data_IF_599368318883
#
_entry.id   IF_599368318883
#
_cell.length_a   1.000
_cell.length_b   1.000
_cell.length_c   1.000
_cell.angle_alpha   90.00
_cell.angle_beta   90.00
_cell.angle_gamma   90.00
#
_symmetry.space_group_name_H-M   'P 1'
#
loop_
_entity.id
_entity.type
_entity.pdbx_description
1 polymer ?
#
# COMPACT_ATOMS: atom_id res chain seq x y z
N UNK A 1 -6.69 -14.76 0.82
CA UNK A 1 -5.43 -14.68 1.41
C UNK A 1 -5.30 -16.73 1.16
N UNK A 2 -6.67 -17.75 1.37
CA UNK A 2 -5.96 -18.98 1.36
C UNK A 2 -5.63 -19.79 -0.01
N UNK A 3 -5.17 -19.04 -1.59
CA UNK A 3 -4.69 -19.03 -2.28
C UNK A 3 -3.39 -18.64 -2.69
N UNK A 4 -3.26 -17.10 -2.64
CA UNK A 4 -2.23 -16.47 -2.33
C UNK A 4 -1.10 -16.89 -1.24
N UNK A 5 -1.42 -17.84 -0.32
CA UNK A 5 -0.29 -18.62 0.86
C UNK A 5 0.15 -19.62 0.35
N UNK A 6 -0.58 -20.47 -1.08
CA UNK A 6 0.18 -21.69 -1.29
C UNK A 6 1.34 -21.04 -2.30
N UNK A 7 2.20 -22.31 -2.67
CA UNK A 7 3.54 -22.24 -3.49
C UNK A 7 2.69 -21.97 -5.31
N UNK A 8 3.18 -20.80 -5.54
CA UNK A 8 3.02 -20.19 -7.00
C UNK A 8 1.72 -19.28 -6.83
N UNK A 9 1.23 -19.11 -5.63
CA UNK A 9 0.31 -18.04 -4.82
C UNK A 9 0.81 -16.72 -5.91
N UNK A 10 0.22 -16.10 -6.76
CA UNK A 10 -0.16 -14.86 -7.37
C UNK A 10 -1.37 -13.68 -7.14
N UNK A 11 -1.51 -12.72 -6.78
CA UNK A 11 -1.73 -11.62 -6.98
C UNK A 11 -1.58 -10.75 -7.99
N UNK A 12 -2.29 -10.28 -9.01
CA UNK A 12 -2.47 -9.20 -9.35
C UNK A 12 -4.14 -8.48 -9.91
N UNK A 13 -3.60 -7.16 -9.91
CA UNK A 13 -4.70 -6.02 -9.99
C UNK A 13 -4.94 -5.30 -11.82
N UNK A 14 -5.97 -5.31 -11.81
CA UNK A 14 -6.41 -4.97 -13.66
C UNK A 14 -6.75 -3.37 -13.30
N UNK A 15 -7.72 -2.98 -12.45
CA UNK A 15 -8.45 -1.61 -12.14
C UNK A 15 -8.11 -1.64 -10.51
N UNK A 16 -8.66 -0.45 -10.23
CA UNK A 16 -9.02 -0.47 -8.46
C UNK A 16 -9.54 -1.77 -7.69
N UNK A 17 -10.88 -2.22 -8.28
CA UNK A 17 -11.21 -3.69 -7.86
C UNK A 17 -11.63 -4.41 -8.72
N UNK A 18 -10.65 -4.57 -9.96
CA UNK A 18 -10.23 -5.99 -10.56
C UNK A 18 -8.96 -6.66 -10.58
N UNK A 19 -8.95 -7.88 -10.69
CA UNK A 19 -7.64 -8.53 -10.92
C UNK A 19 -8.10 -10.37 -10.84
N UNK A 20 -6.79 -10.81 -10.73
CA UNK A 20 -6.77 -12.14 -10.79
C UNK A 20 -6.15 -12.42 -9.68
N UNK A 21 -6.32 -13.41 -9.18
CA UNK A 21 -5.76 -15.01 -8.10
C UNK A 21 -5.37 -16.15 -8.96
N UNK A 22 -4.33 -16.50 -8.65
CA UNK A 22 -3.97 -17.97 -9.12
C UNK A 22 -3.26 -18.35 -7.86
N UNK A 23 -3.19 -19.75 -7.97
CA UNK A 23 -2.06 -20.72 -7.07
C UNK A 23 -1.54 -21.81 -7.49
N UNK A 24 -1.87 -21.85 -9.42
CA UNK A 24 -0.98 -22.58 -10.29
C UNK A 24 -0.27 -21.77 -11.57
N UNK A 25 0.55 -21.89 -12.12
CA UNK A 25 1.08 -21.27 -13.06
C UNK A 25 0.02 -21.20 -14.40
N UNK A 26 -0.97 -22.08 -14.33
CA UNK A 26 -1.77 -22.40 -15.39
C UNK A 26 -2.91 -21.78 -15.77
N UNK A 27 -3.52 -21.35 -14.37
CA UNK A 27 -4.91 -20.96 -14.58
C UNK A 27 -5.10 -19.58 -13.34
N UNK A 28 -5.40 -18.76 -14.09
CA UNK A 28 -5.88 -17.23 -13.44
C UNK A 28 -7.12 -17.57 -12.92
N UNK A 29 -7.78 -16.60 -11.80
CA UNK A 29 -9.06 -16.98 -11.28
C UNK A 29 -9.49 -14.97 -11.74
N UNK A 30 -10.39 -14.61 -12.23
CA UNK A 30 -10.55 -13.29 -12.37
C UNK A 30 -11.82 -13.05 -11.39
N UNK A 31 -11.04 -11.82 -10.99
CA UNK A 31 -12.14 -11.75 -9.56
C UNK A 31 -12.60 -10.36 -9.38
N UNK A 32 -13.74 -9.74 -8.99
CA UNK A 32 -14.13 -8.57 -8.57
C UNK A 32 -13.98 -7.90 -7.29
N UNK A 33 -13.87 -6.84 -7.04
CA UNK A 33 -14.69 -6.47 -5.15
C UNK A 33 -15.92 -5.57 -5.29
N UNK A 34 -16.86 -6.22 -4.72
CA UNK A 34 -18.27 -5.25 -4.25
C UNK A 34 -18.14 -3.90 -3.33
N UNK A 35 -19.42 -3.42 -3.37
CA UNK A 35 -19.27 -2.32 -2.49
C UNK A 35 -19.20 -2.42 -0.67
N UNK A 36 -19.10 -3.95 -0.19
CA UNK A 36 -19.15 -4.13 0.69
C UNK A 36 -17.84 -5.13 1.21
N UNK A 37 -17.00 -5.03 -0.05
CA UNK A 37 -15.84 -5.51 0.03
C UNK A 37 -15.90 -7.56 0.04
N UNK A 38 -16.32 -7.56 -0.83
CA UNK A 38 -16.38 -9.03 -0.88
C UNK A 38 -15.74 -9.71 -2.28
N UNK A 39 -15.24 -10.29 -2.74
CA UNK A 39 -14.74 -10.87 -3.69
C UNK A 39 -15.48 -11.55 -4.57
N UNK A 40 -16.12 -11.37 -6.11
CA UNK A 40 -16.82 -11.69 -6.64
C UNK A 40 -16.18 -12.94 -7.71
N UNK A 41 -16.09 -13.62 -7.94
CA UNK A 41 -15.96 -14.79 -9.07
C UNK A 41 -16.71 -14.90 -9.78
N UNK A 42 -16.37 -15.12 -11.69
CA UNK A 42 -17.87 -15.94 -11.86
C UNK A 42 -17.41 -17.67 -11.93
N UNK A 43 -18.49 -18.05 -11.47
CA UNK A 43 -18.96 -19.74 -11.27
C UNK A 43 -18.33 -20.59 -12.51
N UNK A 44 -18.20 -20.07 -13.96
CA UNK A 44 -17.71 -20.32 -14.74
C UNK A 44 -16.07 -21.06 -14.32
N UNK A 45 -15.17 -19.66 -14.18
CA UNK A 45 -13.85 -19.50 -14.11
C UNK A 45 -13.74 -20.57 -13.12
N UNK A 46 -14.31 -20.96 -12.13
CA UNK A 46 -14.10 -21.59 -11.01
C UNK A 46 -14.23 -23.42 -11.66
N UNK A 47 -15.44 -23.56 -12.22
CA UNK A 47 -15.68 -24.72 -13.04
C UNK A 47 -14.85 -25.87 -13.72
N UNK A 48 -13.45 -24.41 -13.96
CA UNK A 48 -12.41 -24.41 -15.00
C UNK A 48 -11.34 -25.27 -14.29
N UNK A 49 -11.10 -24.87 -12.99
CA UNK A 49 -9.95 -25.11 -12.53
C UNK A 49 -10.04 -26.64 -12.00
N UNK A 50 -8.48 -27.50 -11.78
CA UNK A 50 -8.64 -28.37 -11.51
C UNK A 50 -9.35 -28.63 -9.96
N UNK A 51 -10.07 -30.12 -9.36
CA UNK A 51 -10.80 -30.26 -8.71
C UNK A 51 -10.67 -29.72 -6.85
N UNK A 52 -9.35 -30.01 -6.68
CA UNK A 52 -8.73 -29.77 -5.34
C UNK A 52 -8.62 -28.22 -5.52
N UNK A 53 -8.65 -26.96 -6.31
CA UNK A 53 -8.71 -25.90 -6.51
C UNK A 53 -10.30 -25.11 -6.12
N UNK A 54 -11.41 -25.66 -6.78
CA UNK A 54 -12.61 -25.97 -6.87
C UNK A 54 -13.22 -26.33 -5.42
N UNK A 55 -12.64 -26.99 -4.39
CA UNK A 55 -12.68 -27.55 -3.29
C UNK A 55 -12.34 -26.09 -2.33
N UNK A 56 -11.14 -25.34 -2.56
CA UNK A 56 -10.72 -24.43 -2.20
C UNK A 56 -12.00 -23.21 -1.81
N UNK A 57 -12.45 -22.98 -3.24
CA UNK A 57 -13.40 -21.80 -3.52
C UNK A 57 -15.12 -22.35 -2.52
N UNK A 58 -14.94 -23.71 -2.74
CA UNK A 58 -16.56 -23.88 -1.99
C UNK A 58 -16.27 -23.73 -0.23
N UNK A 59 -15.24 -23.76 -0.32
CA UNK A 59 -15.00 -24.17 1.49
C UNK A 59 -14.48 -22.43 1.91
N UNK A 60 -14.86 -21.48 0.92
CA UNK A 60 -14.48 -20.02 1.25
C UNK A 60 -15.89 -19.40 0.58
N UNK A 61 -16.71 -20.02 -0.03
CA UNK A 61 -18.23 -19.18 -0.70
C UNK A 61 -18.83 -18.96 0.23
N UNK A 62 -19.80 -18.02 0.27
CA UNK A 62 -20.70 -17.58 0.98
C UNK A 62 -22.20 -16.99 0.52
N UNK A 63 -22.73 -16.55 1.32
CA UNK A 63 -24.22 -16.06 0.15
C UNK A 63 -24.02 -14.96 -0.31
N UNK A 64 -24.58 -14.42 -1.64
CA UNK A 64 -23.82 -13.03 -2.55
C UNK A 64 -24.70 -12.50 -1.45
N UNK A 65 -24.00 -11.45 -1.39
CA UNK A 65 -24.51 -10.08 -0.48
C UNK A 65 -23.82 -8.82 -1.34
N UNK A 66 -23.92 -7.94 -1.36
CA UNK A 66 -23.58 -6.18 -1.30
C UNK A 66 -23.47 -6.30 -3.28
N UNK A 67 -24.45 -6.77 -3.76
CA UNK A 67 -24.57 -6.93 -5.14
C UNK A 67 -23.49 -7.36 -5.69
N UNK A 68 -23.54 -7.22 -7.19
CA UNK A 68 -21.81 -7.62 -8.21
C UNK A 68 -21.06 -6.50 -7.95
N UNK A 69 -19.90 -6.89 -8.18
CA UNK A 69 -18.63 -6.35 -8.50
C UNK A 69 -18.86 -5.49 -9.93
N UNK A 70 -19.20 -3.65 -9.84
CA UNK A 70 -19.35 -2.98 -10.93
C UNK A 70 -18.02 -2.99 -11.73
N UNK A 71 -16.88 -3.03 -11.76
CA UNK A 71 -15.98 -3.31 -12.67
C UNK A 71 -15.61 -4.97 -13.10
N UNK A 72 -16.14 -5.24 -12.61
CA UNK A 72 -16.10 -7.29 -12.96
C UNK A 72 -17.10 -7.23 -13.90
N UNK A 73 -18.33 -6.74 -13.45
CA UNK A 73 -19.33 -6.56 -14.39
C UNK A 73 -19.10 -5.85 -15.44
N UNK A 74 -18.43 -4.82 -15.90
CA UNK A 74 -18.19 -3.63 -16.65
C UNK A 74 -16.83 -3.76 -17.63
N UNK A 75 -15.90 -5.17 -16.96
CA UNK A 75 -15.19 -5.75 -17.71
C UNK A 75 -15.34 -6.80 -18.79
N UNK A 76 -16.05 -7.85 -17.95
CA UNK A 76 -16.53 -9.27 -18.43
C UNK A 76 -17.46 -9.44 -19.38
N UNK A 77 -18.57 -8.56 -18.68
CA UNK A 77 -20.16 -8.26 -19.28
C UNK A 77 -20.59 -7.33 -20.52
N UNK A 78 -20.18 -6.04 -20.28
CA UNK A 78 -20.37 -5.16 -21.02
C UNK A 78 -19.14 -4.57 -22.00
N UNK A 79 -18.13 -5.19 -21.63
CA UNK A 79 -16.82 -4.98 -22.67
C UNK A 79 -16.16 -3.49 -22.30
N UNK A 80 -16.36 -3.01 -21.11
CA UNK A 80 -16.00 -1.66 -21.18
C UNK A 80 -15.50 -1.79 -19.68
N UNK A 81 -13.68 -2.08 -19.72
CA UNK A 81 -13.33 -2.37 -18.12
C UNK A 81 -13.01 -0.86 -17.95
N UNK A 82 -12.95 -0.56 -16.53
CA UNK A 82 -12.95 0.66 -16.01
C UNK A 82 -11.45 1.07 -15.97
N UNK A 83 -11.55 2.52 -16.18
CA UNK A 83 -9.98 3.12 -15.97
C UNK A 83 -9.72 3.45 -14.80
N UNK A 84 -9.82 2.64 -13.99
CA UNK A 84 -9.24 2.95 -12.18
C UNK A 84 -8.19 2.41 -12.15
N UNK A 85 -7.43 2.53 -10.92
CA UNK A 85 -5.95 2.29 -10.80
C UNK A 85 -5.74 1.52 -9.15
N UNK A 86 -4.91 0.28 -9.48
CA UNK A 86 -5.17 -0.24 -8.08
C UNK A 86 -3.90 0.34 -7.10
N UNK A 87 -3.93 0.50 -5.97
CA UNK A 87 -2.50 1.46 -5.59
C UNK A 87 -1.49 0.02 -4.85
N UNK A 88 -1.63 -0.88 -5.10
CA UNK A 88 -0.81 -2.22 -4.82
C UNK A 88 0.41 -2.28 -6.35
N UNK A 89 -0.31 -1.62 -7.08
CA UNK A 89 0.84 -1.62 -8.62
C UNK A 89 1.64 -0.61 -8.44
N UNK A 90 0.97 -0.07 -7.87
CA UNK A 90 1.67 1.71 -8.01
C UNK A 90 3.20 1.74 -6.51
N UNK A 91 2.88 0.62 -5.57
CA UNK A 91 3.81 1.03 -4.67
C UNK A 91 5.23 0.65 -4.48
N UNK A 92 5.55 -0.09 -5.37
CA UNK A 92 7.29 -0.74 -5.54
C UNK A 92 7.45 0.10 -6.48
N UNK A 93 6.56 0.98 -7.57
CA UNK A 93 7.09 1.87 -8.80
C UNK A 93 7.36 3.56 -7.97
N UNK A 94 6.61 3.57 -7.25
CA UNK A 94 6.90 4.99 -6.55
C UNK A 94 7.87 5.26 -5.10
N UNK A 95 8.45 3.86 -4.76
CA UNK A 95 9.62 3.76 -4.06
C UNK A 95 10.37 3.95 -5.24
N UNK A 96 10.70 3.28 -6.46
CA UNK A 96 11.57 3.19 -7.09
C UNK A 96 12.02 4.58 -7.73
N UNK A 97 10.97 5.37 -8.44
CA UNK A 97 11.17 6.66 -8.61
C UNK A 97 11.66 7.83 -7.64
N UNK A 98 11.27 7.45 -6.58
CA UNK A 98 12.00 8.41 -5.05
C UNK A 98 13.33 7.95 -5.68
N UNK A 99 14.04 6.65 -5.71
CA UNK A 99 15.28 6.40 -5.69
C UNK A 99 16.34 6.90 -6.90
N UNK A 100 15.59 6.49 -8.12
CA UNK A 100 15.81 7.33 -9.31
C UNK A 100 16.10 8.83 -8.79
N UNK A 101 14.90 9.68 -8.69
CA UNK A 101 15.06 10.94 -8.59
C UNK A 101 16.24 11.73 -7.14
N UNK A 102 15.81 11.15 -6.57
CA UNK A 102 16.89 10.79 -5.28
C UNK A 102 18.42 10.55 -5.60
N UNK A 103 18.26 10.51 -6.70
CA UNK A 103 19.87 9.22 -6.51
C UNK A 103 20.80 10.68 -7.90
N UNK A 104 19.55 10.99 -9.00
CA UNK A 104 19.77 12.31 -10.18
C UNK A 104 20.04 13.27 -9.12
N UNK A 105 19.45 13.71 -8.35
CA UNK A 105 19.12 15.35 -7.46
C UNK A 105 20.03 15.65 -6.42
N UNK A 106 20.26 14.25 -5.45
CA UNK A 106 20.54 14.47 -4.20
C UNK A 106 21.73 13.31 -4.25
N UNK A 107 22.00 12.76 -4.93
CA UNK A 107 23.68 11.80 -5.05
C UNK A 107 23.38 10.63 -4.28
N UNK A 108 22.47 10.15 -3.98
CA UNK A 108 22.07 8.77 -2.97
C UNK A 108 20.48 8.39 -3.47
N UNK A 109 20.32 7.10 -2.96
CA UNK A 109 19.07 6.77 -3.00
C UNK A 109 18.73 7.54 -1.35
N UNK A 110 17.07 7.23 -1.34
CA UNK A 110 16.41 7.51 0.05
C UNK A 110 15.83 6.17 0.46
N UNK A 111 15.63 5.12 -0.17
CA UNK A 111 15.35 4.08 0.23
C UNK A 111 16.23 2.60 0.10
N UNK A 112 16.73 1.68 1.03
CA UNK A 112 17.53 0.98 0.89
C UNK A 112 17.34 -0.34 0.22
N UNK A 113 18.00 -0.67 -0.68
CA UNK A 113 17.77 -2.32 -0.78
C UNK A 113 18.07 -3.36 -0.16
N UNK A 114 17.02 -4.02 0.23
CA UNK A 114 17.31 -5.14 1.15
C UNK A 114 16.33 -6.48 0.74
N UNK A 115 16.98 -7.73 1.44
CA UNK A 115 16.83 -9.12 0.58
C UNK A 115 15.26 -9.15 1.20
N UNK A 116 14.80 -8.72 1.66
CA UNK A 116 13.41 -8.72 2.46
C UNK A 116 12.55 -7.91 1.94
N UNK A 117 12.60 -7.07 1.22
CA UNK A 117 11.35 -6.15 0.62
C UNK A 117 10.52 -6.83 -0.86
N UNK A 118 11.35 -7.66 -1.22
CA UNK A 118 9.96 -8.57 -1.86
C UNK A 118 8.83 -8.88 -1.58
N UNK A 119 9.34 -9.74 -0.48
CA UNK A 119 8.54 -10.49 0.49
C UNK A 119 7.52 -9.98 1.00
N UNK A 120 7.54 -8.12 1.39
CA UNK A 120 6.93 -7.42 2.36
C UNK A 120 5.99 -6.72 0.77
N UNK A 121 6.53 -6.80 0.07
CA UNK A 121 5.40 -5.80 -0.98
C UNK A 121 4.46 -7.19 -1.64
N UNK A 122 5.00 -7.97 -1.35
CA UNK A 122 3.56 -9.15 -1.69
C UNK A 122 2.79 -9.32 -0.47
N UNK A 123 2.95 -8.63 0.70
CA UNK A 123 2.31 -8.75 2.00
C UNK A 123 1.10 -7.59 1.46
N UNK A 124 1.55 -6.16 0.57
CA UNK A 124 1.32 -5.14 0.94
C UNK A 124 0.06 -4.57 -0.23
N UNK A 125 -1.38 -5.68 0.35
CA UNK A 125 -2.18 -5.63 -0.26
C UNK A 125 -3.57 -5.69 0.71
N UNK A 126 -4.72 -4.89 0.23
CA UNK A 126 -5.79 -5.03 0.64
C UNK A 126 -6.42 -6.05 1.40
N UNK A 127 -6.44 -7.31 1.05
CA UNK A 127 -6.99 -8.27 1.37
C UNK A 127 -6.61 -9.13 2.36
N UNK A 128 -5.27 -8.33 2.88
CA UNK A 128 -4.36 -8.43 4.09
C UNK A 128 -5.27 -7.69 5.36
N UNK A 129 -5.95 -6.68 5.23
CA UNK A 129 -6.68 -6.37 5.82
C UNK A 129 -8.58 -6.42 5.68
N UNK A 130 -8.58 -7.96 6.67
CA UNK A 130 -10.02 -8.11 6.61
C UNK A 130 -10.72 -8.11 8.15
N UNK A 131 -9.90 -7.37 9.09
CA UNK A 131 -10.85 -7.05 10.75
C UNK A 131 -9.85 -5.93 10.94
N UNK A 132 -10.18 -5.61 12.18
CA UNK A 132 -9.17 -4.83 13.16
C UNK A 132 -7.70 -5.31 13.51
N UNK A 133 -7.14 -6.62 13.54
CA UNK A 133 -6.27 -6.73 13.51
C UNK A 133 -5.33 -7.00 12.55
N UNK A 134 -5.67 -7.45 11.54
CA UNK A 134 -4.95 -7.84 10.50
C UNK A 134 -4.67 -6.07 9.65
N UNK A 135 -5.64 -5.30 9.89
CA UNK A 135 -5.84 -3.82 9.74
C UNK A 135 -4.31 -3.20 10.22
N UNK A 136 -4.33 -3.51 11.17
CA UNK A 136 -2.68 -3.15 11.89
C UNK A 136 -1.76 -3.58 11.45
N UNK A 137 -1.77 -5.42 11.17
CA UNK A 137 -0.97 -5.56 10.40
C UNK A 137 -0.72 -5.22 9.18
N UNK A 138 -0.62 -4.94 8.58
CA UNK A 138 -1.03 -4.10 6.93
C UNK A 138 -0.24 -2.81 7.47
N UNK A 139 -0.51 -1.87 8.70
CA UNK A 139 0.08 -0.43 8.67
C UNK A 139 1.83 -1.35 8.82
N UNK A 140 2.09 -2.38 9.73
CA UNK A 140 3.41 -2.64 10.09
C UNK A 140 4.09 -2.75 9.08
N UNK A 141 3.47 -3.28 7.99
CA UNK A 141 3.98 -4.27 6.51
C UNK A 141 4.52 -2.78 6.20
N UNK A 142 3.70 -2.07 5.60
CA UNK A 142 3.93 -0.67 5.14
C UNK A 142 4.93 0.13 5.89
N UNK A 143 4.96 0.38 7.46
CA UNK A 143 6.00 0.99 7.80
C UNK A 143 7.23 0.43 7.87
N UNK A 144 7.59 -0.68 7.78
CA UNK A 144 8.69 -1.47 7.36
C UNK A 144 8.77 -1.31 5.78
N UNK A 145 8.64 -1.23 5.38
CA UNK A 145 8.63 -1.42 4.01
C UNK A 145 9.49 0.44 3.37
N UNK A 146 8.25 1.13 4.01
CA UNK A 146 8.76 2.37 3.84
C UNK A 146 9.48 3.44 5.33
N UNK A 147 9.19 3.65 6.20
CA UNK A 147 9.35 4.36 7.21
C UNK A 147 11.04 3.89 8.00
N UNK A 148 10.46 2.61 7.91
CA UNK A 148 12.31 2.15 8.62
C UNK A 148 12.91 1.42 7.54
N UNK A 149 12.72 1.26 6.25
CA UNK A 149 13.50 1.13 5.15
C UNK A 149 14.26 2.57 4.84
N UNK A 150 13.90 3.43 5.14
CA UNK A 150 14.52 4.93 4.58
C UNK A 150 16.28 5.09 5.18
N UNK A 151 16.53 5.46 4.28
CA UNK A 151 18.21 5.83 4.96
C UNK A 151 18.71 7.13 5.23
N UNK A 152 18.60 6.67 6.20
CA UNK A 152 18.87 7.73 7.67
C UNK A 152 20.05 8.32 7.28
N UNK A 153 21.26 7.02 7.02
CA UNK A 153 22.66 7.51 7.02
C UNK A 153 22.72 8.89 5.68
N UNK A 154 22.07 8.33 4.57
CA UNK A 154 22.25 8.97 3.39
C UNK A 154 21.67 10.71 3.81
N UNK A 155 20.35 10.22 4.41
CA UNK A 155 19.89 12.04 4.69
C UNK A 155 20.19 12.69 6.00
N UNK A 156 21.33 11.99 6.90
CA UNK A 156 22.21 13.03 7.60
C UNK A 156 23.34 13.51 7.04
N UNK A 157 23.68 13.21 5.75
CA UNK A 157 24.74 13.51 5.12
C UNK A 157 24.38 15.14 4.31
N UNK A 158 22.88 15.40 4.44
CA UNK A 158 22.35 16.30 3.77
C UNK A 158 21.52 17.32 4.85
N UNK A 159 20.80 16.43 5.17
CA UNK A 159 20.22 17.29 6.74
C UNK A 159 20.85 16.84 8.77
N UNK A 160 21.10 17.90 8.54
CA UNK A 160 21.34 17.68 10.43
C UNK A 160 20.60 18.34 11.52
N UNK A 161 20.03 17.67 12.53
CA UNK A 161 19.13 18.17 13.79
C UNK A 161 19.76 19.49 14.66
N UNK A 162 18.70 20.43 14.73
CA UNK A 162 19.55 21.27 15.74
C UNK A 162 19.71 21.03 16.74
N UNK A 163 20.67 20.84 17.79
CA UNK A 163 21.04 21.07 19.42
C UNK A 163 21.24 19.77 19.45
N UNK A 164 21.88 18.39 18.43
CA UNK A 164 21.86 17.24 18.76
C UNK A 164 20.58 16.39 18.59
N UNK A 165 19.68 17.16 18.60
CA UNK A 165 18.35 16.05 18.81
C UNK A 165 18.24 15.26 18.00
N UNK A 166 17.29 14.02 18.13
CA UNK A 166 17.18 12.75 17.43
C UNK A 166 15.98 12.81 16.73
N UNK A 167 16.47 12.74 15.48
CA UNK A 167 15.53 12.51 14.80
C UNK A 167 14.92 11.29 14.39
N UNK A 168 13.94 10.92 14.08
CA UNK A 168 13.12 9.57 13.58
C UNK A 168 12.87 9.30 11.93
N UNK A 169 13.54 8.36 11.16
CA UNK A 169 13.46 8.45 9.91
C UNK A 169 12.60 9.46 9.49
N UNK A 170 11.37 9.42 9.83
CA UNK A 170 10.05 10.26 8.80
C UNK A 170 10.44 11.65 9.09
N UNK A 171 11.24 12.04 10.49
CA UNK A 171 11.53 13.42 10.37
C UNK A 171 12.77 14.05 9.64
N UNK A 172 13.36 12.87 9.35
CA UNK A 172 14.62 13.27 8.55
C UNK A 172 14.37 13.61 7.02
N UNK A 173 13.38 12.61 6.22
CA UNK A 173 12.34 13.22 5.28
C UNK A 173 11.83 14.11 4.80
N UNK A 174 11.62 14.67 5.91
CA UNK A 174 10.37 16.22 5.88
C UNK A 174 11.19 17.04 6.20
N UNK A 175 12.70 16.96 7.11
CA UNK A 175 13.43 18.10 7.24
C UNK A 175 14.26 18.48 5.90
N UNK A 176 14.65 17.18 5.47
CA UNK A 176 14.98 17.25 3.98
C UNK A 176 14.35 17.75 2.85
N UNK A 177 13.39 17.02 2.90
CA UNK A 177 12.26 18.02 1.73
C UNK A 177 12.15 19.57 2.01
N UNK A 178 11.93 20.11 3.19
CA UNK A 178 12.08 21.57 4.06
C UNK A 178 13.02 22.19 3.70
N UNK A 179 13.92 21.90 2.48
CA UNK A 179 15.08 22.75 2.48
C UNK A 179 14.45 23.39 1.13
N UNK A 180 13.61 23.19 0.61
CA UNK A 180 13.24 23.95 -0.51
C UNK A 180 11.73 24.11 -0.96
N UNK A 181 10.84 23.34 -0.21
CA UNK A 181 9.80 23.26 0.09
C UNK A 181 9.13 23.48 1.45
N UNK A 182 8.17 24.13 1.57
CA UNK A 182 7.19 24.77 3.02
C UNK A 182 7.32 23.83 3.53
N UNK A 183 7.35 23.80 4.99
CA UNK A 183 7.02 22.65 6.01
C UNK A 183 5.96 22.24 6.09
N UNK A 184 4.83 23.42 6.06
CA UNK A 184 3.26 22.80 6.13
C UNK A 184 3.03 21.81 4.40
N UNK A 185 3.33 22.39 3.70
CA UNK A 185 3.15 21.16 2.49
C UNK A 185 3.86 19.64 2.51
N UNK A 186 5.14 19.89 2.79
CA UNK A 186 5.93 18.69 3.35
C UNK A 186 4.92 17.76 4.37
N UNK A 187 4.99 18.44 6.02
CA UNK A 187 3.66 17.56 6.39
C UNK A 187 2.68 17.56 5.90
N UNK A 188 1.94 17.83 4.59
CA UNK A 188 0.59 17.19 4.21
C UNK A 188 0.80 15.75 3.70
N UNK A 189 2.22 16.12 2.75
CA UNK A 189 2.66 15.10 2.02
C UNK A 189 2.91 14.04 2.85
N UNK A 190 3.53 14.12 3.52
CA UNK A 190 3.95 12.89 4.92
C UNK A 190 3.14 12.66 5.42
N UNK A 191 1.60 13.26 5.70
CA UNK A 191 0.82 12.37 6.78
C UNK A 191 0.54 11.51 7.12
N UNK A 192 0.42 10.81 5.78
CA UNK A 192 -0.30 9.22 5.75
C UNK A 192 1.22 8.55 6.05
N UNK A 193 1.95 8.57 5.61
CA UNK A 193 3.28 7.85 6.43
C UNK A 193 3.44 7.88 7.97
N UNK A 194 2.87 9.07 8.44
CA UNK A 194 2.74 9.54 9.85
C UNK A 194 1.68 8.54 10.40
N UNK A 195 0.65 8.56 9.24
CA UNK A 195 -0.32 7.93 10.07
C UNK A 195 0.06 6.10 10.13
N UNK A 196 0.57 5.34 9.37
CA UNK A 196 0.57 4.32 9.43
C UNK A 196 1.68 3.92 10.33
N UNK A 197 2.81 4.87 10.71
CA UNK A 197 3.84 4.71 11.56
C UNK A 197 2.77 5.06 13.48
N UNK A 198 1.71 5.59 13.30
CA UNK A 198 1.12 5.83 14.66
C UNK A 198 0.14 4.67 14.68
N UNK A 199 -0.32 4.18 13.62
CA UNK A 199 -1.02 2.47 13.52
C UNK A 199 -0.38 1.58 14.33
N UNK A 200 0.85 1.60 13.75
CA UNK A 200 1.79 0.46 14.07
C UNK A 200 2.52 0.46 15.99
N UNK A 201 2.18 1.68 16.52
CA UNK A 201 2.38 1.82 17.70
C UNK A 201 1.20 1.72 18.55
N UNK A 202 0.35 2.22 18.06
CA UNK A 202 -0.94 1.64 18.14
C UNK A 202 -2.14 0.33 18.92
N UNK A 203 -1.23 -0.18 17.98
CA UNK A 203 -1.62 -2.22 18.37
C UNK A 203 -0.34 -2.49 19.33
N UNK A 204 0.33 -1.28 20.12
CA UNK A 204 1.28 -2.00 20.86
C UNK A 204 1.11 -1.74 22.38
N UNK A 205 -0.05 -1.22 22.74
CA UNK A 205 -0.04 -0.83 23.82
C UNK A 205 -1.38 -0.25 24.21
N UNK A 206 -1.75 -0.55 25.67
CA UNK A 206 -3.06 -0.35 25.87
C UNK A 206 -3.58 1.13 26.16
N UNK A 207 -2.87 2.27 26.47
CA UNK A 207 -3.47 3.54 26.10
C UNK A 207 -3.23 4.23 24.69
N UNK A 208 -3.31 3.21 23.88
CA UNK A 208 -3.16 3.42 22.46
C UNK A 208 -4.17 3.83 21.64
N UNK A 209 -5.31 4.14 21.98
CA UNK A 209 -6.26 4.58 21.12
C UNK A 209 -6.29 5.54 20.53
N UNK A 210 -5.46 6.84 21.01
CA UNK A 210 -5.50 7.87 20.88
C UNK A 210 -4.38 7.74 19.20
N UNK A 211 -3.28 6.85 19.61
CA UNK A 211 -2.43 6.85 18.54
C UNK A 211 -3.16 6.37 17.26
N UNK A 212 -3.89 5.82 17.39
CA UNK A 212 -4.83 4.64 16.39
C UNK A 212 -5.60 5.18 15.86
N UNK A 213 -6.73 6.20 16.14
CA UNK A 213 -7.32 7.13 16.22
C UNK A 213 -6.58 8.57 15.32
N UNK A 214 -5.32 9.23 16.04
CA UNK A 214 -4.64 9.92 15.30
C UNK A 214 -4.12 9.29 13.67
N UNK A 215 -3.63 8.31 14.00
CA UNK A 215 -3.30 7.32 12.64
C UNK A 215 -4.06 7.55 11.55
N UNK A 216 -5.82 6.73 11.78
CA UNK A 216 -6.67 6.93 10.74
C UNK A 216 -7.27 8.19 10.55
N UNK A 217 -7.12 9.43 11.15
CA UNK A 217 -7.02 10.65 10.49
C UNK A 217 -6.00 11.40 9.70
N UNK A 218 -4.49 10.56 9.87
CA UNK A 218 -3.93 11.58 9.01
C UNK A 218 -3.49 10.80 8.01
N UNK A 219 -4.37 9.35 7.72
CA UNK A 219 -4.60 8.47 6.66
C UNK A 219 -5.73 9.35 5.74
N UNK A 220 -6.77 9.72 6.37
CA UNK A 220 -8.05 10.05 5.85
C UNK A 220 -8.79 8.47 5.85
N UNK A 221 -8.56 7.88 6.61
CA UNK A 221 -9.35 6.49 6.57
C UNK A 221 -10.75 6.53 6.97
N UNK A 222 -12.15 6.22 6.27
CA UNK A 222 -13.20 6.26 6.62
C UNK A 222 -13.32 4.81 7.65
N UNK A 223 -13.89 4.77 8.62
CA UNK A 223 -13.39 3.61 9.96
C UNK A 223 -15.06 2.97 9.64
N UNK A 224 -15.96 3.66 8.79
CA UNK A 224 -17.29 2.78 8.82
C UNK A 224 -17.24 1.93 7.24
N UNK A 225 -16.45 2.32 6.84
CA UNK A 225 -16.04 1.36 5.72
C UNK A 225 -15.75 -0.24 5.84
N UNK A 226 -16.02 -1.09 5.15
CA UNK A 226 -15.61 -2.31 5.59
C UNK A 226 -13.95 -2.57 5.01
N UNK A 227 -13.44 -3.65 6.24
CA UNK A 227 -11.76 -3.33 6.54
C UNK A 227 -11.11 -3.59 5.15
N UNK A 228 -11.69 -4.35 4.01
CA UNK A 228 -10.84 -4.25 3.00
C UNK A 228 -10.80 -2.82 2.40
N UNK A 229 -11.94 -2.23 2.44
CA UNK A 229 -11.59 -0.72 1.69
C UNK A 229 -11.06 0.37 2.79
N UNK A 230 -10.73 -0.13 3.93
CA UNK A 230 -9.71 1.00 5.02
C UNK A 230 -8.47 0.25 4.43
N UNK A 231 -8.25 -0.78 4.32
CA UNK A 231 -7.01 -1.18 3.41
C UNK A 231 -6.26 -0.84 2.30
N UNK A 232 -7.22 -0.33 1.13
CA UNK A 232 -7.58 0.15 -0.03
C UNK A 232 -6.93 1.75 0.06
N UNK A 233 -7.81 2.25 0.78
CA UNK A 233 -7.78 3.84 1.59
C UNK A 233 -6.50 3.78 2.47
N UNK A 234 -5.74 2.96 2.82
CA UNK A 234 -4.36 3.13 3.34
C UNK A 234 -3.51 3.20 2.54
N UNK A 235 -3.32 2.29 1.17
CA UNK A 235 -2.85 2.04 0.53
C UNK A 235 -2.70 3.19 -0.49
N UNK A 236 -3.74 3.61 -0.57
CA UNK A 236 -3.68 5.20 -1.79
C UNK A 236 -3.21 5.95 -1.49
N UNK A 237 -3.72 5.99 -0.09
CA UNK A 237 -3.26 7.56 0.60
C UNK A 237 -1.41 7.33 0.75
N UNK A 238 -0.79 6.42 0.98
CA UNK A 238 0.73 6.23 0.89
C UNK A 238 1.05 5.75 -0.66
N UNK A 239 0.47 5.62 -1.15
CA UNK A 239 1.05 5.77 -2.74
C UNK A 239 0.78 6.97 -2.88
N UNK A 240 0.15 7.75 -3.17
CA UNK A 240 -0.13 9.03 -3.02
C UNK A 240 0.62 10.32 -2.47
N UNK A 241 1.51 9.85 -1.50
CA UNK A 241 2.33 10.08 -0.74
C UNK A 241 3.87 10.16 -1.28
N UNK A 242 3.88 8.77 -2.06
CA UNK A 242 5.40 8.45 -2.13
C UNK A 242 5.23 9.37 -3.96
N UNK A 243 4.21 9.02 -4.37
CA UNK A 243 4.44 9.93 -5.67
C UNK A 243 4.77 11.32 -5.86
N UNK A 244 3.89 12.18 -4.82
CA UNK A 244 4.17 13.23 -4.31
C UNK A 244 5.85 13.72 -3.57
N UNK A 245 6.05 12.60 -2.86
CA UNK A 245 7.69 12.76 -2.65
C UNK A 245 8.23 12.82 -3.58
N UNK A 246 8.24 11.39 -4.95
CA UNK A 246 8.88 11.85 -6.02
C UNK A 246 8.83 13.11 -6.96
N UNK A 247 7.25 13.14 -7.03
CA UNK A 247 7.74 15.03 -7.80
C UNK A 247 8.14 16.13 -7.02
N UNK A 248 8.46 16.03 -5.99
CA UNK A 248 9.14 17.26 -5.20
C UNK A 248 11.09 16.55 -5.81
N UNK A 249 11.12 15.40 -5.60
CA UNK A 249 12.47 15.21 -5.98
C UNK A 249 12.45 15.09 -7.45
N UNK A 250 11.68 15.29 -8.46
CA UNK A 250 12.23 15.13 -9.61
C UNK A 250 12.08 16.93 -9.72
N UNK A 251 11.65 18.01 -9.12
CA UNK A 251 11.94 19.26 -9.50
C UNK A 251 12.21 19.99 -8.59
N UNK A 252 13.66 19.12 -8.16
CA UNK A 252 14.20 19.61 -6.98
C UNK A 252 15.70 20.29 -7.58
N UNK A 253 15.69 21.85 -7.37
CA UNK A 253 16.82 22.39 -8.22
C UNK A 253 17.90 22.20 -7.49
N UNK A 254 19.20 21.63 -8.04
CA UNK A 254 20.58 21.80 -8.03
C UNK A 254 20.61 22.92 -7.92
N UNK A 255 21.59 23.65 -6.92
CA UNK A 255 22.25 24.96 -6.54
C UNK A 255 23.93 24.49 -7.15
N UNK A 256 23.87 24.62 -8.52
CA UNK A 256 24.73 24.85 -9.49
C UNK A 256 24.74 26.23 -9.62
N UNK A 257 25.43 26.35 -7.94
CA UNK A 257 26.60 27.82 -8.28
C UNK A 257 27.44 28.06 -7.44
#
# INVERSE_FOLDING_TARGET
MALIKRRGGKLSFYSAHTGSVSCSPEYDVHFGVNSIGLINVYAKDVALLPWWQQKIWAGYNISPDGGVSEELLASQVKARPANTLAPEEFLFEGIKLINQHSQENLGGKLFRDHETIPNLIVKAHRFRSIDKDSFHELAKDLTRLIIENLDVKFMKTIVSPPNNANWGSLQYLENLLSQQYKRENVRKITAPLAGIYNLRLGDAHLPSRDKSAEGIKLIGIDIDSPFVYQGFQMLEQVVNSLYWIADLLGKWENDTN
#
